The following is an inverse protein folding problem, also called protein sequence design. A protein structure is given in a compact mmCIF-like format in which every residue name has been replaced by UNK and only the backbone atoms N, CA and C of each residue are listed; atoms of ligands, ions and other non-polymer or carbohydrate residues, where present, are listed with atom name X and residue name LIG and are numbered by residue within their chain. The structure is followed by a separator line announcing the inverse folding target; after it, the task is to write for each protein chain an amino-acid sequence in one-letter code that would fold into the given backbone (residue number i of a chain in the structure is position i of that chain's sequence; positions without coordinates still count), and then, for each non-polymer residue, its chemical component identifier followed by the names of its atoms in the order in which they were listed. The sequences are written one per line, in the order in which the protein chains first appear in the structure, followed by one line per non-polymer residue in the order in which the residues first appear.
data_IF_189111788290
#
_entry.id   IF_189111788290
#
_cell.length_a   1.000
_cell.length_b   1.000
_cell.length_c   1.000
_cell.angle_alpha   90.00
_cell.angle_beta   90.00
_cell.angle_gamma   90.00
#
_symmetry.space_group_name_H-M   'P 1'
#
loop_
_entity.id
_entity.type
_entity.pdbx_description
1 polymer ?
#
# COMPACT_ATOMS: atom_id res chain seq x y z
N UNK A 1 -5.82 -16.82 -16.52
CA UNK A 1 -7.25 -17.41 -15.28
C UNK A 1 -6.55 -18.46 -14.51
N UNK A 2 -6.10 -19.50 -15.13
CA UNK A 2 -5.06 -20.86 -14.38
C UNK A 2 -4.07 -19.90 -13.63
N UNK A 3 -3.18 -18.85 -13.74
CA UNK A 3 -2.06 -19.00 -13.14
C UNK A 3 -2.90 -18.19 -11.89
N UNK A 4 -4.08 -17.10 -11.87
CA UNK A 4 -4.24 -16.57 -11.05
C UNK A 4 -5.13 -17.07 -9.67
N UNK A 5 -5.62 -18.32 -10.48
CA UNK A 5 -6.23 -18.96 -9.52
C UNK A 5 -5.22 -19.72 -8.42
N UNK A 6 -3.65 -20.27 -9.28
CA UNK A 6 -2.71 -21.01 -8.62
C UNK A 6 -1.85 -20.09 -7.32
N UNK A 7 -1.45 -18.94 -7.99
CA UNK A 7 -1.45 -17.94 -6.68
C UNK A 7 -2.26 -17.80 -5.68
N UNK A 8 -3.39 -17.74 -5.63
CA UNK A 8 -4.60 -17.57 -4.77
C UNK A 8 -4.60 -18.75 -3.82
N UNK A 9 -4.82 -19.76 -4.32
CA UNK A 9 -4.49 -21.44 -3.82
C UNK A 9 -3.18 -21.44 -3.04
N UNK A 10 -2.12 -20.93 -3.32
CA UNK A 10 -0.65 -21.08 -2.87
C UNK A 10 -0.99 -19.83 -1.34
N UNK A 11 -1.93 -19.07 -1.60
CA UNK A 11 -1.83 -18.09 -0.13
C UNK A 11 -2.87 -18.59 0.65
N UNK A 12 -4.12 -19.59 0.51
CA UNK A 12 -4.36 -20.88 1.42
C UNK A 12 -3.60 -22.02 1.96
N UNK A 13 -3.14 -22.75 1.18
CA UNK A 13 -2.14 -23.49 1.66
C UNK A 13 -1.04 -23.26 2.28
N UNK A 14 -0.28 -21.76 2.40
CA UNK A 14 0.39 -21.43 3.85
C UNK A 14 -0.09 -21.04 4.91
N UNK A 15 -1.73 -20.63 4.83
CA UNK A 15 -2.61 -20.36 6.24
C UNK A 15 -2.95 -22.19 6.73
N UNK A 16 -3.01 -23.44 6.02
CA UNK A 16 -3.73 -24.12 6.72
C UNK A 16 -2.23 -25.00 7.25
N UNK A 17 -0.90 -24.98 7.39
CA UNK A 17 -0.23 -24.96 7.89
C UNK A 17 0.17 -24.73 9.28
N UNK A 18 -0.64 -24.05 9.65
CA UNK A 18 -0.39 -23.24 10.87
C UNK A 18 -1.34 -23.46 12.27
N UNK A 19 -2.38 -24.14 11.67
CA UNK A 19 -3.68 -24.37 12.89
C UNK A 19 -2.92 -25.40 13.75
N UNK A 20 -1.75 -25.54 14.24
CA UNK A 20 -1.19 -26.56 15.07
C UNK A 20 -0.54 -25.71 16.28
N UNK A 21 -0.72 -24.85 16.17
CA UNK A 21 0.03 -23.96 17.76
C UNK A 21 -1.03 -24.20 18.81
N UNK A 22 -1.71 -24.81 19.38
CA UNK A 22 -2.37 -24.71 20.67
C UNK A 22 -1.64 -24.74 21.88
N UNK A 23 -2.26 -23.90 22.34
CA UNK A 23 -0.88 -23.25 23.75
C UNK A 23 -2.04 -21.66 23.93
N UNK A 24 -2.30 -21.33 25.21
CA UNK A 24 -2.62 -20.16 25.54
C UNK A 24 -1.52 -19.71 26.26
N UNK A 25 -0.63 -19.35 25.44
CA UNK A 25 0.41 -18.27 26.47
C UNK A 25 -0.37 -16.37 26.32
N UNK A 26 -0.12 -15.98 27.58
CA UNK A 26 -0.35 -15.05 27.75
C UNK A 26 0.86 -13.66 26.84
N UNK A 27 0.41 -12.89 26.06
CA UNK A 27 0.90 -11.91 25.29
C UNK A 27 2.15 -12.17 24.11
N UNK A 28 0.94 -12.77 23.26
CA UNK A 28 2.23 -13.24 21.99
C UNK A 28 2.46 -12.05 21.22
N UNK A 29 3.67 -12.35 20.47
CA UNK A 29 4.13 -11.22 19.89
C UNK A 29 3.05 -10.06 19.22
N UNK A 30 3.35 -8.64 19.16
CA UNK A 30 2.59 -7.31 19.18
C UNK A 30 2.66 -7.01 17.60
N UNK A 31 2.26 -7.20 16.99
CA UNK A 31 2.40 -6.60 15.41
C UNK A 31 1.67 -5.12 14.69
N UNK A 32 2.33 -4.61 14.63
CA UNK A 32 1.67 -3.08 13.99
C UNK A 32 1.56 -3.29 12.94
N UNK A 33 0.54 -2.69 12.12
CA UNK A 33 0.24 -2.59 10.82
C UNK A 33 -0.45 -0.98 10.90
N UNK A 34 -0.93 -0.58 9.47
CA UNK A 34 -1.96 0.64 8.71
C UNK A 34 -3.23 -0.31 8.96
N UNK A 35 -4.58 0.71 9.47
CA UNK A 35 -5.75 0.19 9.23
C UNK A 35 -5.93 -0.11 7.57
N UNK A 36 -7.04 -0.89 7.57
CA UNK A 36 -7.36 -1.29 6.10
C UNK A 36 -6.50 -1.71 4.80
N UNK A 37 -5.29 -2.23 5.12
CA UNK A 37 -4.42 -2.65 4.60
C UNK A 37 -4.61 -4.15 4.35
N UNK A 38 -3.59 -4.81 3.73
CA UNK A 38 -2.93 -5.82 3.13
C UNK A 38 -2.22 -6.37 4.62
N UNK A 39 -1.40 -5.35 4.59
CA UNK A 39 -0.12 -6.22 6.09
C UNK A 39 -0.98 -6.12 7.02
N UNK A 40 -2.05 -5.27 7.45
CA UNK A 40 -3.14 -5.93 8.78
C UNK A 40 -3.61 -6.91 8.12
N UNK A 41 -4.42 -7.42 6.96
CA UNK A 41 -5.14 -8.61 7.25
C UNK A 41 -3.90 -9.87 7.28
N UNK A 42 -2.51 -9.88 6.52
CA UNK A 42 -1.56 -10.39 6.47
C UNK A 42 -1.38 -11.02 8.48
N UNK A 43 -1.20 -9.63 9.15
CA UNK A 43 -1.31 -10.17 10.43
C UNK A 43 -2.02 -10.26 11.40
N UNK A 44 -3.29 -10.58 11.04
CA UNK A 44 -4.63 -10.95 11.29
C UNK A 44 -4.71 -12.57 10.90
N UNK A 45 -4.18 -12.81 10.12
CA UNK A 45 -4.19 -14.43 9.75
C UNK A 45 -3.25 -15.06 10.48
N UNK A 46 -2.72 -14.67 11.60
CA UNK A 46 -1.19 -15.03 12.26
C UNK A 46 -2.41 -15.53 13.55
N UNK A 47 -1.90 -16.40 14.17
CA UNK A 47 -2.46 -16.93 15.40
C UNK A 47 -1.52 -16.81 16.46
N UNK A 48 -1.95 -16.43 17.21
CA UNK A 48 -1.26 -16.02 18.72
C UNK A 48 -0.21 -15.30 18.86
N UNK A 49 -0.59 -13.95 18.74
CA UNK A 49 -0.20 -12.97 17.91
C UNK A 49 -1.69 -11.51 18.49
N UNK A 50 -0.57 -10.76 19.02
CA UNK A 50 -1.49 -9.43 19.31
C UNK A 50 -1.23 -8.19 18.17
N UNK A 51 -2.38 -7.70 17.69
CA UNK A 51 -2.61 -6.47 16.47
C UNK A 51 -2.75 -4.99 17.01
N UNK A 52 -1.75 -4.66 16.78
CA UNK A 52 -2.33 -3.16 17.15
C UNK A 52 -2.13 -2.61 15.28
N UNK A 53 -3.54 -2.08 15.58
CA UNK A 53 -3.58 -1.16 13.75
C UNK A 53 -3.42 0.67 14.28
N UNK A 54 -2.75 0.89 13.39
CA UNK A 54 -2.60 2.25 13.02
C UNK A 54 -3.25 3.30 12.16
N UNK A 55 -3.21 4.44 12.27
CA UNK A 55 -4.07 4.86 10.83
C UNK A 55 -3.00 5.09 10.25
N UNK A 56 -1.52 5.56 10.22
CA UNK A 56 -0.50 5.40 9.71
C UNK A 56 0.64 4.51 9.62
N UNK A 57 1.47 4.01 8.74
CA UNK A 57 2.48 3.58 9.14
C UNK A 57 4.01 4.05 10.11
N UNK A 58 3.67 5.35 9.77
CA UNK A 58 4.90 6.08 10.14
C UNK A 58 4.33 6.15 11.81
N UNK A 59 3.68 6.32 12.52
CA UNK A 59 2.44 5.74 13.66
C UNK A 59 2.95 4.65 14.02
N UNK A 60 2.44 3.65 13.28
CA UNK A 60 3.01 2.38 13.88
C UNK A 60 4.37 2.44 13.78
N UNK A 61 5.64 2.60 13.16
CA UNK A 61 6.73 2.62 13.25
C UNK A 61 7.48 3.25 14.60
N UNK A 62 6.64 4.63 15.05
CA UNK A 62 7.29 5.12 15.98
C UNK A 62 6.79 4.41 16.88
N UNK A 63 5.83 4.06 17.25
CA UNK A 63 5.45 2.97 18.37
C UNK A 63 5.74 1.85 18.55
N UNK A 64 6.36 1.33 17.30
CA UNK A 64 6.85 -0.11 17.80
C UNK A 64 8.44 0.53 17.98
N UNK A 65 9.18 1.86 17.58
CA UNK A 65 10.30 1.73 18.82
C UNK A 65 10.65 2.02 19.53
N UNK A 66 9.43 2.86 20.59
CA UNK A 66 8.97 2.96 21.58
C UNK A 66 8.72 2.10 22.35
N UNK A 67 8.71 0.50 22.00
CA UNK A 67 8.24 -0.48 22.29
C UNK A 67 7.22 -0.65 22.76
N UNK A 68 6.35 -0.66 22.20
CA UNK A 68 4.65 -0.59 22.31
C UNK A 68 4.41 -1.99 21.10
N UNK A 69 5.20 -2.37 19.98
CA UNK A 69 4.88 -3.20 19.77
C UNK A 69 6.73 -4.15 18.89
N UNK A 70 6.27 -5.40 18.81
CA UNK A 70 7.66 -5.94 18.29
C UNK A 70 7.49 -5.82 16.97
N UNK A 71 6.99 -6.16 16.00
CA UNK A 71 7.01 -5.95 14.87
C UNK A 71 6.10 -4.99 14.06
N UNK A 72 6.94 -4.64 12.69
CA UNK A 72 5.90 -3.64 12.07
C UNK A 72 5.24 -4.40 10.31
N UNK A 73 4.51 -4.91 10.19
CA UNK A 73 3.75 -5.20 8.33
C UNK A 73 3.84 -4.28 7.78
N UNK A 74 4.51 -4.15 6.99
CA UNK A 74 4.25 -2.80 5.70
C UNK A 74 4.99 -3.17 4.26
N UNK A 75 4.75 -2.41 3.71
CA UNK A 75 5.57 -2.40 2.03
C UNK A 75 6.68 -1.96 1.96
N UNK A 76 7.21 -2.76 0.97
CA UNK A 76 9.05 -2.78 1.41
C UNK A 76 9.46 -1.38 1.26
N UNK A 77 8.66 -0.74 -0.07
CA UNK A 77 9.09 0.63 -0.48
C UNK A 77 8.98 1.35 0.33
N UNK A 78 8.11 1.03 0.99
CA UNK A 78 7.47 2.01 2.27
C UNK A 78 8.55 2.22 3.78
N UNK A 79 8.57 0.67 3.74
CA UNK A 79 9.78 0.35 5.13
C UNK A 79 10.83 1.18 4.55
N UNK A 80 11.73 1.40 3.55
CA UNK A 80 12.62 1.47 3.01
C UNK A 80 12.57 3.37 3.27
N UNK A 81 11.39 3.54 2.63
CA UNK A 81 11.30 5.16 3.18
C UNK A 81 11.42 5.75 4.65
N UNK A 82 10.50 5.35 5.38
CA UNK A 82 10.37 4.97 6.52
C UNK A 82 12.12 4.56 7.55
N UNK A 83 12.43 3.86 7.04
CA UNK A 83 14.23 3.73 7.68
C UNK A 83 15.02 5.16 7.42
N UNK A 84 14.46 5.80 6.70
CA UNK A 84 15.49 7.10 5.98
C UNK A 84 14.85 8.11 7.09
N UNK A 85 13.62 8.22 7.53
CA UNK A 85 13.28 8.99 8.24
C UNK A 85 13.48 9.31 9.67
N UNK A 86 13.04 7.86 10.02
CA UNK A 86 13.50 6.92 11.79
C UNK A 86 14.41 6.20 12.38
N UNK A 87 15.25 6.57 12.72
CA UNK A 87 16.59 5.65 13.15
C UNK A 87 15.86 4.84 14.26
N UNK A 88 16.55 3.83 13.43
CA UNK A 88 16.58 2.32 14.50
C UNK A 88 15.69 0.87 13.69
N UNK A 89 14.98 1.40 12.80
CA UNK A 89 14.49 0.62 12.04
C UNK A 89 15.48 -0.61 11.29
N UNK A 90 15.05 -1.37 11.31
CA UNK A 90 15.58 -2.86 10.81
C UNK A 90 14.57 -3.52 9.82
N UNK A 91 15.06 -3.40 8.08
CA UNK A 91 14.20 -4.17 7.56
C UNK A 91 14.63 -5.79 7.36
N UNK A 92 13.62 -6.89 7.65
CA UNK A 92 14.31 -8.49 7.20
C UNK A 92 13.58 -8.16 5.26
N UNK A 93 14.58 -8.68 4.88
CA UNK A 93 14.61 -8.79 3.46
C UNK A 93 14.01 -10.24 2.86
N UNK A 94 12.81 -10.29 3.62
CA UNK A 94 12.06 -11.56 3.61
C UNK A 94 10.82 -11.34 3.20
N UNK A 95 10.08 -11.66 1.69
CA UNK A 95 9.16 -11.29 1.44
C UNK A 95 7.94 -11.97 1.67
N UNK A 96 7.09 -11.24 2.45
CA UNK A 96 5.92 -11.92 3.26
C UNK A 96 4.76 -12.80 2.18
N UNK A 97 4.76 -11.38 1.17
CA UNK A 97 3.80 -11.40 -0.09
C UNK A 97 4.13 -10.85 -1.35
N UNK A 98 3.56 -11.16 -2.62
CA UNK A 98 3.87 -10.50 -3.76
C UNK A 98 2.53 -9.54 -4.52
N UNK A 99 2.27 -8.60 -4.56
CA UNK A 99 0.96 -8.20 -4.54
C UNK A 99 1.23 -6.67 -5.76
N UNK A 100 0.21 -6.52 -6.54
CA UNK A 100 -0.09 -5.58 -7.54
C UNK A 100 -1.04 -4.43 -7.11
N UNK A 101 0.03 -3.53 -7.43
CA UNK A 101 -0.89 -2.46 -7.34
C UNK A 101 -2.05 -1.86 -8.46
N UNK A 102 -2.67 -1.36 -8.17
CA UNK A 102 -3.83 -0.76 -9.38
C UNK A 102 -4.72 0.00 -9.01
N UNK A 103 -4.72 1.03 -9.70
CA UNK A 103 -5.50 2.23 -9.90
C UNK A 103 -7.26 1.60 -9.66
N UNK A 104 -7.79 1.62 -8.50
CA UNK A 104 -9.51 1.75 -8.16
C UNK A 104 -10.29 2.81 -9.16
N UNK A 105 -11.28 2.31 -9.42
CA UNK A 105 -11.92 2.81 -10.97
C UNK A 105 -13.83 2.49 -10.62
N UNK A 106 -14.53 3.36 -9.90
CA UNK A 106 -15.51 3.69 -10.13
C UNK A 106 -16.54 1.82 -11.31
N UNK A 107 -16.65 1.34 -10.85
CA UNK A 107 -17.83 0.18 -11.67
C UNK A 107 -18.34 0.90 -12.62
N UNK A 108 -19.34 2.07 -12.61
CA UNK A 108 -19.89 2.82 -13.19
C UNK A 108 -19.60 3.38 -14.36
N UNK A 109 -18.10 3.19 -13.98
CA UNK A 109 -17.19 3.87 -15.39
C UNK A 109 -16.15 3.21 -16.42
N UNK A 110 -16.45 2.16 -16.91
CA UNK A 110 -16.07 1.28 -17.30
C UNK A 110 -15.37 1.90 -18.88
N UNK A 111 -15.57 2.75 -19.37
CA UNK A 111 -14.76 3.70 -20.26
C UNK A 111 -13.46 4.57 -19.28
N UNK A 112 -13.98 5.23 -18.21
CA UNK A 112 -12.84 5.49 -17.96
C UNK A 112 -11.40 4.34 -17.47
N UNK A 113 -12.05 3.49 -17.09
CA UNK A 113 -11.35 2.05 -17.27
C UNK A 113 -10.61 2.15 -18.17
N UNK A 114 -11.11 2.15 -19.92
CA UNK A 114 -10.68 1.72 -20.95
C UNK A 114 -9.46 2.51 -21.20
N UNK A 115 -10.04 3.48 -20.66
CA UNK A 115 -8.61 5.35 -20.92
C UNK A 115 -7.58 4.86 -20.19
N UNK A 116 -7.51 4.76 -19.04
CA UNK A 116 -6.45 4.52 -17.88
C UNK A 116 -5.92 3.10 -18.31
N UNK A 117 -6.66 2.38 -18.91
CA UNK A 117 -5.39 1.15 -18.64
C UNK A 117 -4.63 1.39 -20.21
N UNK A 118 -5.22 2.08 -21.07
CA UNK A 118 -4.39 2.13 -22.50
C UNK A 118 -3.36 3.54 -22.08
N UNK A 119 -3.61 4.65 -21.26
CA UNK A 119 -2.91 5.71 -20.70
C UNK A 119 -1.49 4.61 -20.33
N UNK A 120 -1.57 4.00 -19.56
CA UNK A 120 -0.57 3.00 -18.68
C UNK A 120 0.07 2.33 -19.74
N UNK A 121 -0.42 1.53 -20.73
CA UNK A 121 0.09 1.13 -21.75
C UNK A 121 1.45 2.37 -22.71
N UNK A 122 0.34 3.14 -23.43
CA UNK A 122 1.07 4.09 -23.90
C UNK A 122 2.17 5.46 -23.26
N UNK A 123 2.04 5.32 -21.82
CA UNK A 123 3.04 6.05 -21.11
C UNK A 123 3.67 5.44 -20.54
N UNK A 124 3.95 4.01 -20.46
CA UNK A 124 4.81 3.42 -19.72
C UNK A 124 6.25 3.87 -19.45
N UNK A 125 7.03 4.00 -20.56
CA UNK A 125 8.26 4.81 -20.48
C UNK A 125 8.11 5.85 -19.35
N UNK A 126 7.08 7.04 -19.05
CA UNK A 126 6.85 8.54 -18.37
C UNK A 126 6.31 7.46 -17.23
N UNK A 127 5.46 6.66 -17.04
CA UNK A 127 5.41 5.94 -15.78
C UNK A 127 6.67 4.84 -15.07
N UNK A 128 7.45 4.54 -15.85
CA UNK A 128 9.00 3.96 -15.25
C UNK A 128 9.78 5.02 -14.73
N UNK A 129 9.77 5.92 -15.49
CA UNK A 129 10.61 7.27 -15.36
C UNK A 129 10.48 8.03 -13.79
N UNK A 130 8.74 7.93 -13.62
CA UNK A 130 8.18 8.40 -12.08
C UNK A 130 8.82 7.53 -11.20
N UNK A 131 8.33 6.34 -11.76
CA UNK A 131 9.27 5.24 -10.47
C UNK A 131 10.12 5.29 -9.88
N UNK A 132 11.61 5.16 -11.22
CA UNK A 132 12.60 5.47 -11.14
C UNK A 132 13.38 5.90 -9.86
N UNK A 133 12.40 7.57 -10.38
CA UNK A 133 13.00 8.81 -9.96
C UNK A 133 12.76 8.97 -8.43
N UNK A 134 12.10 8.18 -7.51
CA UNK A 134 11.26 8.08 -6.48
C UNK A 134 12.36 7.05 -6.00
N UNK A 135 12.58 5.91 -6.39
CA UNK A 135 13.23 4.80 -6.00
C UNK A 135 14.85 4.57 -5.84
N UNK A 136 15.00 6.01 -6.93
CA UNK A 136 16.58 6.08 -6.94
C UNK A 136 17.02 6.87 -5.80
N UNK A 137 15.29 8.01 -4.61
CA UNK A 137 16.08 9.13 -4.07
C UNK A 137 15.93 10.40 -5.36
N UNK A 138 16.03 10.84 -6.17
CA UNK A 138 16.41 11.97 -6.94
C UNK A 138 15.25 12.99 -6.93
N UNK A 139 15.67 13.60 -5.04
CA UNK A 139 14.75 14.64 -4.31
C UNK A 139 14.19 15.46 -5.10
N UNK A 140 15.59 16.26 -5.46
CA UNK A 140 15.59 17.36 -6.43
C UNK A 140 14.67 17.62 -8.13
N UNK A 141 14.20 16.15 -8.45
CA UNK A 141 13.48 15.66 -10.09
C UNK A 141 11.78 15.73 -9.33
N UNK A 142 11.61 15.81 -8.38
CA UNK A 142 10.37 15.64 -7.50
C UNK A 142 9.24 16.39 -7.73
N UNK A 143 7.77 16.42 -8.54
CA UNK A 143 7.09 17.40 -9.07
C UNK A 143 6.11 17.51 -7.89
N UNK A 144 5.66 18.50 -7.10
CA UNK A 144 4.74 19.07 -6.88
C UNK A 144 3.82 19.16 -7.00
N UNK A 145 2.36 18.95 -6.47
CA UNK A 145 1.11 18.77 -7.64
C UNK A 145 0.31 19.28 -6.59
N UNK A 146 -0.22 20.28 -7.40
CA UNK A 146 -1.59 21.37 -6.64
C UNK A 146 -2.48 20.66 -6.70
N UNK A 147 -3.44 20.28 -6.22
CA UNK A 147 -4.92 19.90 -6.28
C UNK A 147 -6.20 21.55 -6.31
N UNK A 148 -6.46 20.84 -8.27
CA UNK A 148 -7.55 21.49 -7.61
C UNK A 148 -8.87 21.82 -7.01
N UNK A 149 -9.60 22.49 -6.88
CA UNK A 149 -10.67 22.74 -5.49
C UNK A 149 -11.93 22.33 -6.72
N UNK A 150 -12.69 21.23 -5.85
CA UNK A 150 -13.41 19.80 -6.01
C UNK A 150 -14.71 20.70 -6.37
N UNK A 151 -15.23 21.04 -7.55
CA UNK A 151 -16.32 21.73 -7.87
C UNK A 151 -17.21 20.77 -8.75
N UNK A 152 -18.56 19.93 -8.11
CA UNK A 152 -19.73 19.90 -8.55
C UNK A 152 -20.43 19.95 -10.15
N UNK A 153 -20.25 21.01 -10.25
CA UNK A 153 -20.60 22.20 -11.73
C UNK A 153 -20.01 21.63 -12.51
N UNK A 154 -18.51 21.05 -12.51
CA UNK A 154 -17.38 20.97 -13.60
C UNK A 154 -16.70 19.48 -13.76
N UNK A 155 -18.32 18.73 -12.99
CA UNK A 155 -17.43 17.04 -12.93
C UNK A 155 -16.99 16.62 -14.17
N UNK A 156 -17.64 17.03 -15.26
CA UNK A 156 -16.99 16.47 -16.67
C UNK A 156 -15.72 17.19 -16.89
N UNK A 157 -14.97 17.84 -16.10
CA UNK A 157 -13.79 18.81 -16.26
C UNK A 157 -12.93 18.38 -15.18
N UNK A 158 -13.35 17.62 -14.13
CA UNK A 158 -12.33 17.18 -13.26
C UNK A 158 -12.03 15.52 -13.38
N UNK A 159 -10.86 15.03 -12.74
CA UNK A 159 -10.24 13.64 -12.40
C UNK A 159 -10.68 14.11 -11.06
N UNK A 160 -11.07 13.26 -10.37
CA UNK A 160 -11.39 13.23 -8.45
C UNK A 160 -10.51 11.93 -7.88
N UNK A 161 -9.59 11.73 -7.42
CA UNK A 161 -8.39 10.88 -6.85
C UNK A 161 -8.81 10.69 -5.25
N UNK A 162 -9.03 9.93 -5.17
CA UNK A 162 -9.06 9.40 -3.64
C UNK A 162 -7.94 9.05 -3.21
N UNK A 163 -7.24 9.65 -1.98
CA UNK A 163 -5.71 8.83 -1.61
C UNK A 163 -5.61 9.28 -0.35
N UNK A 164 -4.52 8.70 0.57
CA UNK A 164 -3.73 8.83 1.93
C UNK A 164 -2.58 9.48 1.95
N UNK A 165 -2.32 10.87 1.81
CA UNK A 165 -1.20 11.19 1.41
C UNK A 165 -0.03 11.24 2.66
N UNK A 166 0.05 10.01 3.04
CA UNK A 166 0.90 9.53 4.43
C UNK A 166 2.13 8.35 4.08
N UNK A 167 2.01 7.75 2.68
CA UNK A 167 2.37 6.49 2.31
C UNK A 167 3.73 7.05 1.23
N UNK A 168 5.00 7.68 1.79
CA UNK A 168 5.56 7.69 0.74
C UNK A 168 6.74 6.42 0.36
N UNK A 169 7.01 6.28 -0.47
CA UNK A 169 7.30 7.35 -2.17
C UNK A 169 5.55 7.48 -3.01
N UNK A 170 5.20 6.78 -2.24
CA UNK A 170 3.43 6.35 -3.48
C UNK A 170 3.16 7.67 -3.26
N UNK A 171 2.74 8.33 -2.74
CA UNK A 171 1.77 9.11 -1.88
C UNK A 171 2.14 10.21 -0.34
N UNK A 172 2.50 11.53 -0.82
CA UNK A 172 2.74 12.30 0.81
C UNK A 172 2.21 13.48 0.39
N UNK A 173 2.19 14.16 1.36
CA UNK A 173 1.92 15.51 1.26
C UNK A 173 3.15 16.43 1.95
N UNK A 174 3.25 17.93 1.52
CA UNK A 174 4.37 18.36 1.92
C UNK A 174 3.87 20.39 1.82
N UNK A 175 3.91 20.74 2.97
CA UNK A 175 2.78 21.87 2.96
C UNK A 175 1.61 21.53 2.26
N UNK A 176 0.95 22.79 1.02
CA UNK A 176 -0.13 22.58 -0.19
C UNK A 176 -0.10 21.68 -1.17
N UNK A 177 0.55 20.84 -1.10
CA UNK A 177 1.48 20.13 -2.48
C UNK A 177 1.59 19.05 -1.83
N UNK A 178 1.01 17.26 -2.83
CA UNK A 178 1.09 16.29 -2.91
C UNK A 178 2.00 15.75 -3.80
N UNK A 179 2.75 14.67 -3.08
CA UNK A 179 4.17 14.35 -3.95
C UNK A 179 3.64 12.58 -3.87
N UNK A 180 4.83 12.37 -4.64
CA UNK A 180 5.20 10.59 -4.88
C UNK A 180 4.33 9.73 -6.34
N UNK A 181 4.79 8.57 -6.43
CA UNK A 181 4.41 8.06 -7.35
C UNK A 181 2.68 8.35 -7.73
N UNK A 182 2.17 7.65 -7.10
CA UNK A 182 0.97 7.81 -7.45
C UNK A 182 0.03 9.16 -7.67
N UNK A 183 1.11 10.06 -6.67
CA UNK A 183 0.46 11.49 -7.23
C UNK A 183 0.74 11.80 -8.78
N UNK A 184 1.71 11.53 -9.16
CA UNK A 184 2.45 12.17 -10.46
C UNK A 184 1.97 11.40 -11.91
N UNK A 185 1.68 10.12 -11.23
CA UNK A 185 0.60 9.19 -12.54
C UNK A 185 -0.30 9.52 -12.32
N UNK A 186 -0.96 9.90 -11.17
CA UNK A 186 -2.30 11.05 -11.47
C UNK A 186 -2.82 11.89 -12.20
N UNK A 187 -1.28 12.89 -12.61
CA UNK A 187 -1.25 14.29 -12.76
C UNK A 187 -1.26 13.83 -14.41
N UNK A 188 -0.44 12.72 -14.39
CA UNK A 188 -0.17 12.10 -16.16
C UNK A 188 -1.25 11.80 -17.19
N UNK A 189 -2.62 10.85 -15.67
CA UNK A 189 -3.73 10.43 -16.56
C UNK A 189 -4.91 11.76 -16.52
N UNK A 190 -4.77 12.60 -15.62
CA UNK A 190 -5.51 14.12 -15.87
C UNK A 190 -5.32 14.68 -16.92
N UNK A 191 -3.71 14.85 -17.42
CA UNK A 191 -3.41 15.67 -18.65
C UNK A 191 -3.56 14.76 -19.92
N UNK A 192 -3.96 13.48 -20.04
CA UNK A 192 -4.22 12.89 -21.26
C UNK A 192 -5.17 12.72 -21.57
N UNK A 193 -5.91 13.13 -20.24
CA UNK A 193 -7.90 13.21 -20.29
C UNK A 193 -8.15 14.03 -20.46
N UNK A 194 -7.29 15.39 -20.46
CA UNK A 194 -7.67 17.02 -20.71
C UNK A 194 -8.75 17.72 -19.53
N UNK A 195 -8.39 16.63 -18.11
CA UNK A 195 -9.16 17.10 -17.01
C UNK A 195 -8.01 17.70 -16.06
N UNK A 196 -8.89 18.30 -14.91
CA UNK A 196 -7.98 19.29 -13.54
C UNK A 196 -8.23 17.67 -12.94
N UNK A 197 -7.00 18.22 -12.29
CA UNK A 197 -6.82 17.08 -11.37
C UNK A 197 -7.42 17.13 -10.01
N UNK A 198 -7.85 16.89 -9.02
CA UNK A 198 -8.65 17.02 -8.15
C UNK A 198 -8.01 15.67 -6.96
N UNK A 199 -7.91 16.38 -5.93
CA UNK A 199 -6.81 14.76 -4.93
C UNK A 199 -8.12 15.09 -3.98
N UNK A 200 -8.44 14.11 -3.29
CA UNK A 200 -9.36 13.98 -1.84
C UNK A 200 -8.03 13.09 -1.08
N UNK A 201 -7.89 13.65 0.20
CA UNK A 201 -6.82 12.92 0.96
C UNK A 201 -7.83 12.77 2.34
N UNK A 202 -7.65 11.18 2.47
CA UNK A 202 -8.41 10.83 3.52
C UNK A 202 -7.89 9.79 4.35
N UNK A 203 -8.26 9.27 5.23
CA UNK A 203 -7.81 7.79 5.99
C UNK A 203 -7.74 6.64 4.84
N UNK A 204 -6.90 5.74 5.06
CA UNK A 204 -6.70 4.74 3.58
C UNK A 204 -7.70 3.53 3.70
N UNK A 205 -8.54 3.60 5.02
CA UNK A 205 -9.27 2.60 5.21
C UNK A 205 -10.55 3.24 4.44
N UNK A 206 -10.69 4.45 4.44
CA UNK A 206 -12.08 5.03 3.63
C UNK A 206 -11.71 5.17 1.89
N UNK A 207 -10.72 4.81 1.82
CA UNK A 207 -10.07 5.39 -0.06
C UNK A 207 -10.91 4.16 -0.81
N UNK A 208 -11.38 3.09 -0.93
CA UNK A 208 -11.83 2.07 -1.44
C UNK A 208 -12.85 2.47 -1.85
N UNK A 209 -13.64 2.85 -0.29
CA UNK A 209 -14.72 2.72 -0.32
C UNK A 209 -15.20 4.13 -0.88
N UNK A 210 -14.85 5.38 -1.07
CA UNK A 210 -14.91 6.75 -1.20
C UNK A 210 -15.71 6.68 -2.96
N UNK A 211 -14.90 5.37 -3.87
CA UNK A 211 -15.03 5.42 -5.29
C UNK A 211 -16.51 5.30 -5.42
N UNK A 212 -16.67 6.27 -6.23
CA UNK A 212 -18.33 6.05 -6.98
C UNK A 212 -19.11 6.64 -6.13
N UNK A 213 -18.56 7.94 -5.06
CA UNK A 213 -19.88 8.20 -3.86
C UNK A 213 -19.08 9.73 -4.23
N UNK A 214 -19.63 10.54 -4.03
CA UNK A 214 -19.38 12.29 -3.76
C UNK A 214 -18.55 12.55 -5.10
N UNK A 215 -18.74 12.01 -5.86
CA UNK A 215 -18.09 12.29 -7.32
C UNK A 215 -16.23 11.93 -7.07
N UNK A 216 -15.91 11.11 -6.55
CA UNK A 216 -14.62 10.42 -6.38
C UNK A 216 -14.81 9.17 -7.70
N UNK A 217 -13.92 9.46 -8.47
CA UNK A 217 -14.17 8.68 -10.40
C UNK A 217 -13.06 7.24 -10.10
N UNK A 218 -11.49 7.92 -9.15
CA UNK A 218 -10.58 6.94 -8.94
C UNK A 218 -10.01 6.78 -7.53
N UNK A 219 -9.25 5.63 -6.96
CA UNK A 219 -8.31 5.68 -6.12
C UNK A 219 -6.95 5.51 -6.27
N UNK A 220 -5.96 5.87 -6.35
CA UNK A 220 -4.30 5.73 -6.09
C UNK A 220 -3.97 6.17 -4.70
N UNK A 221 -3.62 4.81 -4.03
CA UNK A 221 -2.95 5.15 -2.85
C UNK A 221 -1.94 3.90 -2.68
N UNK A 222 -1.08 3.85 -3.46
CA UNK A 222 -0.48 2.33 -3.61
C UNK A 222 -1.65 0.76 -3.12
N UNK A 223 -2.74 0.80 -4.04
CA UNK A 223 -3.76 0.17 -3.37
C UNK A 223 -3.36 -1.27 -4.21
N UNK A 224 -3.35 -2.84 -3.34
CA UNK A 224 -3.21 -3.75 -3.45
C UNK A 224 -4.34 -4.41 -4.59
N UNK A 225 -4.47 -4.95 -5.70
CA UNK A 225 -5.36 -5.83 -6.22
C UNK A 225 -6.07 -6.84 -5.19
N UNK A 226 -7.25 -6.78 -4.62
CA UNK A 226 -7.38 -8.18 -3.93
C UNK A 226 -9.15 -8.77 -4.03
N UNK A 227 -9.43 -9.81 -4.43
CA UNK A 227 -10.74 -10.21 -4.74
C UNK A 227 -12.13 -9.56 -3.67
N UNK A 228 -11.59 -8.86 -2.74
CA UNK A 228 -12.37 -8.52 -1.64
C UNK A 228 -12.72 -7.10 -2.59
N UNK A 229 -11.76 -6.19 -2.55
CA UNK A 229 -11.61 -4.95 -3.08
C UNK A 229 -12.45 -4.91 -4.45
N UNK A 230 -12.02 -5.60 -5.13
CA UNK A 230 -12.89 -6.06 -6.32
C UNK A 230 -14.23 -6.70 -6.55
N UNK A 231 -14.63 -6.69 -5.52
CA UNK A 231 -15.98 -6.53 -4.83
C UNK A 231 -16.94 -5.32 -4.89
N UNK A 232 -16.15 -4.33 -4.66
CA UNK A 232 -16.57 -3.12 -4.53
C UNK A 232 -16.25 -2.11 -5.84
N UNK A 233 -15.02 -2.01 -6.08
CA UNK A 233 -14.54 -1.10 -7.31
C UNK A 233 -13.93 -2.04 -8.38
N UNK A 234 -13.78 -1.34 -10.01
CA UNK A 234 -13.12 -2.03 -10.32
C UNK A 234 -11.51 -1.54 -10.60
N UNK A 235 -10.62 -2.18 -11.08
CA UNK A 235 -9.21 -2.05 -11.04
C UNK A 235 -8.69 -1.86 -12.26
N UNK A 236 -7.54 -1.21 -12.49
CA UNK A 236 -7.08 -0.90 -14.13
C UNK A 236 -6.58 -1.84 -14.13
N UNK A 237 -5.54 -2.24 -15.15
CA UNK A 237 -3.89 -2.95 -15.33
C UNK A 237 -3.13 -2.87 -13.74
N UNK A 238 -2.53 -3.73 -13.68
CA UNK A 238 -1.58 -3.48 -12.60
C UNK A 238 -0.39 -2.48 -13.44
N UNK A 239 0.43 -1.86 -12.32
CA UNK A 239 1.12 -0.70 -12.66
C UNK A 239 2.85 -1.04 -11.36
N UNK A 240 2.56 -2.01 -10.80
CA UNK A 240 3.82 -2.33 -9.79
C UNK A 240 3.11 -3.16 -9.30
N UNK A 241 4.76 -3.80 -8.91
CA UNK A 241 4.49 -4.98 -8.13
C UNK A 241 5.09 -5.13 -6.76
N UNK A 242 4.44 -4.73 -5.99
CA UNK A 242 4.48 -4.66 -4.64
C UNK A 242 5.07 -5.99 -3.32
N UNK A 243 5.99 -5.78 -2.19
CA UNK A 243 5.88 -7.06 -1.39
C UNK A 243 6.02 -6.46 0.04
N UNK A 244 5.27 -6.99 0.83
CA UNK A 244 5.06 -6.93 2.26
C UNK A 244 5.88 -7.55 2.79
N UNK A 245 6.78 -6.51 3.72
CA UNK A 245 8.10 -6.63 4.84
C UNK A 245 7.70 -7.01 6.15
N UNK A 246 8.73 -7.47 6.97
CA UNK A 246 8.43 -6.68 8.26
C UNK A 246 9.96 -6.14 8.73
N UNK A 247 9.48 -4.96 9.53
CA UNK A 247 10.10 -4.31 10.20
C UNK A 247 10.04 -4.32 11.93
N UNK A 248 11.65 -4.51 12.43
CA UNK A 248 12.26 -4.68 13.63
C UNK A 248 12.89 -3.86 13.96
N UNK A 249 13.40 -3.38 15.25
CA UNK A 249 14.02 -2.56 15.92
C UNK A 249 15.55 -2.78 15.69
N UNK A 250 16.24 -2.01 15.46
CA UNK A 250 17.74 -2.18 14.87
C UNK A 250 18.37 -3.39 15.56
N UNK A 251 18.44 -3.47 16.83
CA UNK A 251 18.93 -4.33 17.60
C UNK A 251 18.52 -5.44 18.37
N UNK A 252 17.38 -5.90 17.51
CA UNK A 252 16.19 -6.89 17.48
C UNK A 252 17.09 -8.48 15.92
N UNK A 253 17.42 -9.32 16.76
CA UNK A 253 18.49 -10.16 16.26
C UNK A 253 17.97 -11.52 16.28
N UNK A 254 16.90 -12.17 16.91
CA UNK A 254 16.17 -13.37 16.57
C UNK A 254 15.36 -13.32 15.11
N UNK A 255 15.59 -12.64 14.13
CA UNK A 255 15.00 -13.03 13.05
C UNK A 255 16.25 -13.05 11.72
N UNK A 256 17.68 -13.11 12.50
CA UNK A 256 18.93 -12.54 11.99
C UNK A 256 19.07 -14.23 11.27
N UNK A 257 18.96 -15.29 11.63
CA UNK A 257 18.99 -16.35 11.27
C UNK A 257 17.76 -17.23 10.49
N UNK A 258 16.43 -16.09 10.19
CA UNK A 258 15.36 -16.58 9.33
C UNK A 258 15.97 -16.76 7.81
N UNK A 259 15.70 -17.43 7.20
CA UNK A 259 16.23 -17.71 6.07
C UNK A 259 14.72 -17.53 5.17
N UNK A 260 13.60 -17.98 5.37
CA UNK A 260 12.47 -18.40 4.83
C UNK A 260 11.22 -17.34 5.54
N UNK A 261 10.00 -17.35 4.63
CA UNK A 261 8.45 -16.40 5.32
C UNK A 261 8.35 -17.52 6.82
N UNK A 262 8.50 -19.08 6.42
CA UNK A 262 8.23 -19.93 7.47
C UNK A 262 9.26 -19.83 8.77
N UNK A 263 10.78 -19.65 8.65
CA UNK A 263 11.44 -19.35 9.95
C UNK A 263 10.91 -18.50 10.48
N UNK A 264 10.64 -17.00 9.90
CA UNK A 264 10.23 -15.65 10.52
C UNK A 264 9.24 -15.39 11.17
N UNK A 265 7.79 -16.64 10.54
CA UNK A 265 6.67 -16.66 11.37
C UNK A 265 6.52 -17.16 12.42
N UNK A 266 7.35 -18.42 12.39
CA UNK A 266 7.62 -19.27 13.68
C UNK A 266 8.28 -18.50 14.53
N UNK A 267 9.54 -17.63 14.50
CA UNK A 267 9.66 -16.91 15.49
C UNK A 267 8.74 -16.07 16.12
N UNK A 268 7.72 -15.36 15.32
CA UNK A 268 6.90 -14.49 15.70
C UNK A 268 5.61 -15.24 16.01
N UNK A 269 5.42 -16.54 15.79
CA UNK A 269 4.04 -17.19 16.49
C UNK A 269 4.75 -17.49 17.79
N UNK A 270 6.28 -17.83 17.95
CA UNK A 270 6.28 -18.26 19.45
C UNK A 270 6.93 -17.67 20.58
N UNK A 271 6.85 -16.22 20.49
CA UNK A 271 6.98 -15.78 21.26
C UNK A 271 6.45 -14.85 21.98
#
# INVERSE_FOLDING_TARGET
MKKIIALALAMILCLSMFAACGGQKDAGAKIAAQKGTTSLMYAQALNSVTIKSYDTFALAAKDMINGNADYLFVDKTTAKALAKEIDGLKIIEIALSSENYGIGIDKNQPELKTKIDNILVEKEAEINAIKEKYMNGEEDKYVGITSATKDSSKAAQQLVVATNAEFAPWEYKEGNKFYGIDMEIAQLIANELGLELVIEDMEFDAVVGAVGKQNVDIAMSGITITTERMGVINFSAPYYTESIVCVVKADYTELDSAGTVVDMLNVICNK
#
